data_IF_385021326212
#
_entry.id   IF_385021326212
#
_cell.length_a   1.000
_cell.length_b   1.000
_cell.length_c   1.000
_cell.angle_alpha   90.00
_cell.angle_beta   90.00
_cell.angle_gamma   90.00
#
_symmetry.space_group_name_H-M   'P 1'
#
loop_
_entity.id
_entity.type
_entity.pdbx_description
1 polymer ?
#
# COMPACT_ATOMS: atom_id res chain seq x y z
N UNK A 1 17.86 7.54 11.98
CA UNK A 1 17.95 6.66 11.19
C UNK A 1 16.22 6.15 11.33
N UNK A 2 15.51 6.73 9.61
CA UNK A 2 14.03 6.04 10.46
C UNK A 2 13.81 4.81 10.78
N UNK A 3 13.16 4.55 11.97
CA UNK A 3 12.78 3.15 12.83
C UNK A 3 12.33 2.07 12.37
N UNK A 4 12.14 1.96 10.69
CA UNK A 4 11.08 1.06 10.10
C UNK A 4 11.81 1.00 8.30
N UNK A 5 11.04 -0.23 7.98
CA UNK A 5 11.32 -0.60 6.99
C UNK A 5 9.98 -0.56 5.78
N UNK A 6 10.27 -0.50 4.43
CA UNK A 6 9.27 -1.09 3.50
C UNK A 6 9.44 -2.08 2.84
N UNK A 7 8.51 -2.89 3.28
CA UNK A 7 8.65 -4.03 2.13
C UNK A 7 7.59 -4.07 1.04
N UNK A 8 7.56 -4.93 0.11
CA UNK A 8 6.42 -5.30 -0.71
C UNK A 8 5.54 -6.14 0.27
N UNK A 9 4.27 -6.12 -0.12
CA UNK A 9 3.20 -6.71 0.42
C UNK A 9 3.00 -8.59 -0.38
N UNK A 10 2.79 -9.35 0.63
CA UNK A 10 2.81 -10.53 -0.21
C UNK A 10 1.51 -11.21 0.97
N UNK A 11 1.17 -12.79 0.64
CA UNK A 11 0.07 -13.40 1.17
C UNK A 11 0.31 -13.47 2.70
N UNK A 12 1.66 -13.59 2.65
CA UNK A 12 2.32 -14.07 4.42
C UNK A 12 2.12 -12.52 5.78
N UNK A 13 1.76 -11.43 4.64
CA UNK A 13 1.73 -10.29 5.34
C UNK A 13 0.01 -9.89 5.73
N UNK A 14 -0.82 -10.52 4.89
CA UNK A 14 -2.41 -10.01 5.38
C UNK A 14 -2.88 -9.81 6.64
N UNK A 15 -2.06 -10.69 7.34
CA UNK A 15 -2.58 -10.66 9.27
C UNK A 15 -2.40 -9.56 9.34
N UNK A 16 -1.23 -8.87 8.74
CA UNK A 16 -1.29 -7.10 9.78
C UNK A 16 -1.47 -6.52 8.77
N UNK A 17 -1.86 -6.36 7.65
CA UNK A 17 -2.22 -5.14 6.68
C UNK A 17 -3.96 -5.36 6.49
N UNK A 18 -4.67 -6.20 6.86
CA UNK A 18 -6.33 -6.16 7.12
C UNK A 18 -6.41 -5.47 7.99
N UNK A 19 -6.36 -5.31 9.17
CA UNK A 19 -6.52 -4.30 10.39
C UNK A 19 -6.17 -2.75 10.16
N UNK A 20 -4.81 -3.06 9.07
CA UNK A 20 -4.57 -1.54 9.05
C UNK A 20 -5.43 -1.14 7.86
N UNK A 21 -5.66 -1.83 6.88
CA UNK A 21 -6.36 -1.73 5.56
C UNK A 21 -7.83 -1.26 6.18
N UNK A 22 -8.24 -2.15 6.82
CA UNK A 22 -9.80 -1.66 8.06
C UNK A 22 -9.48 0.06 8.67
N UNK A 23 -8.66 0.05 9.13
CA UNK A 23 -8.22 1.56 9.90
C UNK A 23 -8.32 2.29 8.87
N UNK A 24 -8.01 2.78 7.78
CA UNK A 24 -7.91 3.16 6.78
C UNK A 24 -9.45 2.99 6.04
N UNK A 25 -10.59 2.27 5.86
CA UNK A 25 -11.68 1.91 5.38
C UNK A 25 -12.67 3.05 6.11
N UNK A 26 -11.89 2.93 7.70
CA UNK A 26 -13.28 3.40 8.54
C UNK A 26 -13.08 5.13 8.53
N UNK A 27 -11.35 4.85 8.46
CA UNK A 27 -11.34 6.78 8.43
C UNK A 27 -12.08 7.40 7.08
N UNK A 28 -12.79 6.51 6.35
CA UNK A 28 -13.48 7.14 5.08
C UNK A 28 -14.67 6.64 5.46
N UNK A 29 -15.17 6.88 6.79
CA UNK A 29 -16.45 6.28 7.37
C UNK A 29 -17.11 5.29 7.07
N UNK A 30 -16.67 4.16 6.49
CA UNK A 30 -17.05 2.57 6.50
C UNK A 30 -17.16 2.10 7.45
N UNK A 31 -18.15 1.22 7.94
CA UNK A 31 -18.01 0.25 8.60
C UNK A 31 -16.97 -0.81 9.12
N UNK A 32 -16.25 -1.27 9.86
CA UNK A 32 -15.50 -1.49 10.40
C UNK A 32 -15.71 -3.43 10.02
N UNK A 33 -14.84 -4.00 9.15
CA UNK A 33 -14.86 -5.50 8.81
C UNK A 33 -12.96 -5.68 7.92
N UNK A 34 -13.09 -6.05 9.19
CA UNK A 34 -11.75 -6.84 8.98
C UNK A 34 -11.29 -7.84 8.20
N UNK A 35 -12.68 -8.84 8.38
CA UNK A 35 -12.53 -10.34 7.50
C UNK A 35 -13.05 -9.70 5.66
N UNK A 36 -13.71 -9.05 5.63
CA UNK A 36 -13.44 -8.53 3.86
C UNK A 36 -12.36 -7.76 4.12
N UNK A 37 -11.61 -7.23 4.70
CA UNK A 37 -10.74 -6.08 4.36
C UNK A 37 -9.67 -7.28 3.59
N UNK A 38 -9.29 -8.47 4.59
CA UNK A 38 -8.37 -9.34 4.37
C UNK A 38 -9.30 -10.28 2.90
N UNK A 39 -10.12 -10.61 2.55
CA UNK A 39 -10.75 -11.36 1.25
C UNK A 39 -10.55 -10.40 0.24
N UNK A 40 -10.92 -9.24 0.44
CA UNK A 40 -10.52 -7.83 -0.38
C UNK A 40 -9.04 -7.64 -0.83
N UNK A 41 -8.23 -7.68 0.01
CA UNK A 41 -6.73 -7.85 -0.49
C UNK A 41 -5.79 -9.50 -0.79
N UNK A 42 -6.54 -10.15 -0.20
CA UNK A 42 -5.98 -11.76 -0.52
C UNK A 42 -6.19 -11.75 -2.25
N UNK A 43 -7.68 -11.30 -2.66
CA UNK A 43 -8.01 -11.85 -4.03
C UNK A 43 -6.97 -10.76 -5.43
N UNK A 44 -6.93 -9.14 -4.35
CA UNK A 44 -5.40 -8.81 -5.25
C UNK A 44 -4.76 -8.82 -5.17
N UNK A 45 -3.85 -9.31 -4.56
CA UNK A 45 -3.36 -10.14 -4.39
C UNK A 45 -3.02 -11.16 -5.70
N UNK A 46 -3.18 -11.92 -5.65
CA UNK A 46 -3.38 -13.72 -5.97
C UNK A 46 -3.90 -13.23 -7.00
N UNK A 47 -4.61 -12.48 -8.10
CA UNK A 47 -5.05 -12.07 -9.76
C UNK A 47 -3.89 -11.22 -9.67
N UNK A 48 -2.68 -10.69 -9.06
CA UNK A 48 -1.60 -9.92 -9.43
C UNK A 48 -2.45 -8.53 -9.59
N UNK A 49 -3.97 -7.84 -9.71
CA UNK A 49 -4.33 -6.40 -9.90
C UNK A 49 -3.61 -6.08 -8.98
N UNK A 50 -2.54 -5.66 -7.96
CA UNK A 50 -2.23 -4.01 -7.32
C UNK A 50 -1.16 -4.53 -6.69
N UNK A 51 -0.44 -3.87 -6.41
CA UNK A 51 1.34 -3.55 -5.65
C UNK A 51 0.65 -3.25 -4.51
N UNK A 52 1.09 -3.99 -3.33
CA UNK A 52 0.90 -2.83 -1.84
C UNK A 52 2.44 -3.03 -1.21
N UNK A 53 2.50 -1.27 -0.73
CA UNK A 53 3.81 -1.42 -0.24
C UNK A 53 3.49 -1.32 1.61
N UNK A 54 4.26 -2.02 2.41
CA UNK A 54 3.70 -1.89 4.14
C UNK A 54 5.24 -1.44 4.57
N UNK A 55 4.90 -0.42 5.32
CA UNK A 55 5.55 -0.21 6.24
C UNK A 55 5.75 -0.82 7.65
N UNK A 56 6.78 -1.39 7.88
CA UNK A 56 7.06 -2.24 9.33
C UNK A 56 8.09 -1.92 10.07
N UNK A 57 7.83 -1.64 11.37
CA UNK A 57 8.65 -0.97 12.97
C UNK A 57 9.91 -2.28 12.85
N UNK A 58 10.28 -2.03 13.78
CA UNK A 58 11.70 -3.16 13.99
C UNK A 58 11.36 -4.56 14.68
N UNK A 59 10.25 -4.06 15.63
CA UNK A 59 8.86 -5.04 15.95
C UNK A 59 8.07 -5.72 15.45
N UNK A 60 8.23 -5.56 13.94
CA UNK A 60 7.20 -5.59 13.01
C UNK A 60 5.57 -5.48 13.11
N UNK A 61 5.30 -4.06 13.49
CA UNK A 61 3.96 -3.97 13.42
C UNK A 61 3.57 -3.40 12.29
N UNK A 62 2.86 -3.41 11.50
CA UNK A 62 2.63 -2.52 10.46
C UNK A 62 1.80 -1.08 10.82
N UNK A 63 2.51 -0.16 10.08
CA UNK A 63 2.62 0.95 10.68
C UNK A 63 2.16 2.16 9.51
N UNK A 64 2.07 2.01 8.27
CA UNK A 64 1.25 2.54 7.56
C UNK A 64 1.11 1.51 5.95
N UNK A 65 0.18 1.52 5.21
CA UNK A 65 0.59 0.98 3.49
C UNK A 65 0.25 1.87 2.53
N UNK A 66 1.07 1.59 1.30
CA UNK A 66 0.53 2.28 0.06
C UNK A 66 -0.09 1.21 -1.10
N UNK A 67 -1.26 1.28 -1.53
CA UNK A 67 -1.53 0.86 -2.84
C UNK A 67 -1.45 0.56 -3.99
N UNK A 68 -1.02 0.64 -5.14
CA UNK A 68 -0.94 1.01 -6.80
C UNK A 68 -2.01 0.08 -7.74
N UNK A 69 -2.77 0.53 -8.33
CA UNK A 69 -3.26 -0.80 -9.25
C UNK A 69 -2.01 -0.27 -10.63
N UNK A 70 -2.16 -0.75 -11.58
CA UNK A 70 -1.69 -0.70 -12.77
C UNK A 70 -2.95 -0.29 -13.75
N UNK A 71 -2.44 1.00 -14.53
CA UNK A 71 -2.99 1.44 -15.64
C UNK A 71 -2.43 1.46 -17.32
N UNK A 72 -3.08 2.06 -18.17
CA UNK A 72 -2.51 2.38 -19.37
C UNK A 72 -2.25 3.85 -19.89
N UNK A 73 -2.08 4.58 -20.60
CA UNK A 73 -2.56 5.70 -21.19
C UNK A 73 -2.23 5.49 -22.60
N UNK A 74 -3.36 4.80 -23.35
CA UNK A 74 -3.02 4.51 -24.31
C UNK A 74 -3.03 5.96 -25.68
N UNK A 75 -3.34 7.41 -25.36
CA UNK A 75 -2.38 8.27 -25.71
C UNK A 75 -1.00 8.01 -25.71
N UNK A 76 -0.32 7.95 -24.52
CA UNK A 76 1.24 8.14 -24.90
C UNK A 76 2.10 6.52 -24.92
N UNK A 77 0.92 5.67 -25.22
CA UNK A 77 1.41 4.24 -25.25
C UNK A 77 2.37 3.56 -24.56
N UNK A 78 2.03 3.67 -22.91
CA UNK A 78 2.62 3.55 -21.75
C UNK A 78 1.71 2.84 -20.47
N UNK A 79 2.36 2.24 -19.54
CA UNK A 79 1.88 1.67 -18.71
C UNK A 79 1.82 2.95 -17.60
N UNK A 80 1.00 3.09 -16.83
CA UNK A 80 0.65 4.19 -15.67
C UNK A 80 0.71 3.16 -14.06
N UNK A 81 0.87 3.67 -13.25
CA UNK A 81 0.83 3.46 -11.54
C UNK A 81 -0.23 4.14 -10.99
N UNK A 82 -1.15 3.72 -10.89
CA UNK A 82 -2.09 5.06 -9.65
C UNK A 82 -1.93 4.69 -8.54
N UNK A 83 -1.37 5.50 -7.64
CA UNK A 83 -1.19 5.32 -6.07
C UNK A 83 -2.84 5.80 -5.47
N UNK A 84 -3.24 4.95 -5.44
CA UNK A 84 -5.08 4.77 -5.23
C UNK A 84 -4.98 5.06 -3.78
N UNK A 85 -4.01 4.36 -2.82
CA UNK A 85 -4.60 4.16 -1.01
C UNK A 85 -2.65 4.61 -0.85
N UNK A 86 -3.33 5.61 0.01
CA UNK A 86 -2.18 5.70 1.40
C UNK A 86 -2.93 6.31 2.59
N UNK A 87 -1.83 5.33 3.64
CA UNK A 87 -2.53 5.36 4.86
C UNK A 87 -1.33 5.11 5.63
N UNK A 88 -1.35 5.63 7.17
CA UNK A 88 -0.41 6.02 8.17
C UNK A 88 -1.18 5.87 9.17
N UNK A 89 -0.93 4.84 10.37
CA UNK A 89 -1.69 4.63 11.41
C UNK A 89 -1.40 5.52 12.46
N UNK A 90 -2.17 6.60 12.80
CA UNK A 90 -2.20 7.06 13.66
C UNK A 90 -1.23 7.79 14.96
N UNK A 91 -0.43 6.78 15.18
CA UNK A 91 0.44 6.59 16.81
C UNK A 91 1.85 6.71 15.53
N UNK A 92 1.53 6.02 13.98
CA UNK A 92 2.99 5.79 13.52
C UNK A 92 2.92 7.73 12.43
N UNK A 93 2.02 8.48 12.69
CA UNK A 93 2.28 9.68 11.89
C UNK A 93 3.33 10.58 12.34
N UNK A 94 3.96 11.74 11.15
CA UNK A 94 4.70 12.33 11.54
C UNK A 94 6.42 11.91 11.72
N UNK A 95 6.32 10.15 11.68
CA UNK A 95 7.99 9.75 11.74
C UNK A 95 8.31 9.79 10.39
N UNK A 96 7.89 10.32 9.39
CA UNK A 96 8.27 10.01 8.03
C UNK A 96 7.56 8.51 7.03
N UNK A 97 6.71 8.17 7.71
CA UNK A 97 6.27 6.90 7.33
C UNK A 97 5.81 6.90 5.95
N UNK A 98 4.86 8.05 6.08
CA UNK A 98 4.23 8.42 4.57
C UNK A 98 5.19 8.83 3.14
N UNK A 99 5.97 9.25 3.51
CA UNK A 99 6.79 9.63 2.95
C UNK A 99 7.94 8.51 2.05
N UNK A 100 8.30 7.83 3.11
CA UNK A 100 8.72 6.63 2.39
C UNK A 100 7.82 5.91 1.49
N UNK A 101 6.69 5.91 2.04
CA UNK A 101 6.00 4.92 1.23
C UNK A 101 5.37 5.54 -0.01
N UNK A 102 5.73 6.72 -0.62
CA UNK A 102 5.38 7.47 -1.93
C UNK A 102 6.80 7.57 -2.41
N UNK A 103 8.05 7.57 -1.57
CA UNK A 103 9.28 7.35 -2.29
C UNK A 103 9.11 6.21 -3.09
N UNK A 104 8.80 5.12 -2.38
CA UNK A 104 8.84 3.75 -2.88
C UNK A 104 7.78 3.27 -4.08
N UNK A 105 6.56 4.14 -4.02
CA UNK A 105 5.48 3.86 -5.05
C UNK A 105 6.01 4.52 -6.37
N UNK A 106 7.18 5.64 -6.22
CA UNK A 106 7.78 6.71 -7.33
C UNK A 106 9.01 5.36 -7.73
N UNK A 107 9.78 4.95 -6.77
CA UNK A 107 11.04 3.60 -7.11
C UNK A 107 10.22 2.95 -8.15
N UNK A 108 9.21 2.34 -7.36
CA UNK A 108 8.47 1.02 -8.45
C UNK A 108 8.23 1.44 -9.66
N UNK A 109 6.89 2.69 -9.65
CA UNK A 109 6.92 3.26 -10.96
C UNK A 109 8.04 3.08 -11.78
N UNK A 110 8.81 4.15 -11.61
CA UNK A 110 10.05 3.96 -12.59
C UNK A 110 11.23 3.05 -12.69
N UNK A 111 10.85 1.90 -12.09
CA UNK A 111 12.09 0.72 -12.29
C UNK A 111 10.92 -0.47 -13.43
N UNK A 112 9.67 0.33 -13.30
CA UNK A 112 8.50 -0.53 -14.48
C UNK A 112 8.43 -0.35 -15.40
N UNK A 113 8.89 0.83 -15.79
CA UNK A 113 9.06 2.02 -17.29
C UNK A 113 7.61 2.30 -17.20
N UNK A 114 6.65 3.20 -16.42
CA UNK A 114 5.49 3.49 -16.17
C UNK A 114 5.59 5.16 -16.68
N UNK A 115 5.18 5.99 -17.44
CA UNK A 115 5.21 7.45 -17.65
C UNK A 115 5.06 7.81 -16.20
N UNK A 116 3.79 7.49 -15.05
CA UNK A 116 3.98 8.20 -14.05
C UNK A 116 2.97 7.35 -13.02
N UNK A 117 3.41 7.94 -12.00
CA UNK A 117 2.30 7.41 -10.43
C UNK A 117 1.52 8.47 -9.76
#
# INVERSE_FOLDING_TARGET
>A
MDDFRIIRAEHKHLDKLAPLFDAYRIFYKQPSDVVAAFDFLHERLSNLESVIYLALSPDGKALGFTQLYPSFSSVSLCRLWMLYDLFVAPEARRLGVGRALMKQAHRFAAETGAGMV
#
